data_IF_819460298635
#
_entry.id   IF_819460298635
#
_cell.length_a   1.000
_cell.length_b   1.000
_cell.length_c   1.000
_cell.angle_alpha   90.00
_cell.angle_beta   90.00
_cell.angle_gamma   90.00
#
_symmetry.space_group_name_H-M   'P 1'
#
loop_
_entity.id
_entity.type
_entity.pdbx_description
1 polymer ?
#
# COMPACT_ATOMS: atom_id res chain seq x y z
N UNK A 1 3.02 2.02 23.00
CA UNK A 1 2.38 2.98 22.50
C UNK A 1 2.99 3.41 21.15
N UNK A 2 2.55 3.67 19.85
CA UNK A 2 3.39 3.72 18.40
C UNK A 2 2.82 4.75 18.08
N UNK A 3 3.60 5.89 17.10
CA UNK A 3 3.28 6.91 16.50
C UNK A 3 4.28 7.12 15.42
N UNK A 4 3.45 7.89 14.34
CA UNK A 4 3.89 8.04 13.13
C UNK A 4 5.42 8.22 13.32
N UNK A 5 6.23 8.17 12.79
CA UNK A 5 7.46 8.34 12.62
C UNK A 5 8.54 8.11 11.25
N UNK A 6 9.22 8.85 11.08
CA UNK A 6 10.44 8.73 9.36
C UNK A 6 9.51 8.95 8.04
N UNK A 7 10.11 8.46 6.60
CA UNK A 7 9.98 8.44 5.63
C UNK A 7 8.33 7.59 5.41
N UNK A 8 7.44 7.75 5.05
CA UNK A 8 6.21 7.13 4.63
C UNK A 8 6.54 6.12 3.07
N UNK A 9 6.28 4.73 3.18
CA UNK A 9 6.28 4.06 2.18
C UNK A 9 5.57 3.40 1.69
N UNK A 10 4.56 3.24 2.88
CA UNK A 10 3.54 2.14 2.38
C UNK A 10 2.31 2.86 1.58
N UNK A 11 1.04 2.42 0.69
CA UNK A 11 0.29 3.61 0.38
C UNK A 11 -1.18 2.07 -0.06
N UNK A 12 -2.11 2.61 -0.10
CA UNK A 12 -3.39 2.05 -0.39
C UNK A 12 -4.58 3.15 -1.62
N UNK A 13 -4.91 2.52 -2.25
CA UNK A 13 -6.53 3.10 -2.54
C UNK A 13 -7.26 3.01 -1.57
N UNK A 14 -8.18 4.49 -0.69
CA UNK A 14 -8.98 4.28 -0.01
C UNK A 14 -10.34 3.68 -0.87
N UNK A 15 -10.77 2.38 0.37
CA UNK A 15 -11.53 1.45 -0.19
C UNK A 15 -13.35 2.45 -0.98
N UNK A 16 -13.22 3.37 0.15
CA UNK A 16 -14.31 4.26 -0.08
C UNK A 16 -14.26 5.44 -0.52
N UNK A 17 -13.44 5.62 -1.18
CA UNK A 17 -12.74 6.70 -2.21
C UNK A 17 -13.61 7.70 -2.26
N UNK A 18 -13.61 9.28 -2.11
CA UNK A 18 -14.54 10.19 -2.11
C UNK A 18 -14.31 9.94 -4.43
N UNK A 19 -15.68 10.37 -5.04
CA UNK A 19 -15.36 10.72 -6.13
C UNK A 19 -14.87 12.62 -6.30
N UNK A 20 -13.24 12.84 -6.48
CA UNK A 20 -12.96 14.08 -6.56
C UNK A 20 -12.37 13.98 -8.24
N UNK A 21 -12.61 15.21 -8.73
CA UNK A 21 -12.41 15.65 -10.01
C UNK A 21 -10.80 15.82 -9.74
N UNK A 22 -9.70 14.98 -10.20
CA UNK A 22 -8.61 15.32 -9.75
C UNK A 22 -8.22 16.64 -11.30
N UNK A 23 -7.29 17.49 -11.24
CA UNK A 23 -7.31 18.61 -12.01
C UNK A 23 -5.30 18.25 -12.37
N UNK A 24 -4.56 17.85 -11.85
CA UNK A 24 -3.03 17.38 -12.05
C UNK A 24 -3.49 15.62 -12.80
N UNK A 25 -2.52 16.30 -14.14
CA UNK A 25 -2.39 14.69 -15.03
C UNK A 25 -1.89 13.99 -14.68
N UNK A 26 -0.53 14.09 -13.57
CA UNK A 26 -0.04 13.24 -13.57
C UNK A 26 -0.66 12.52 -12.42
N UNK A 27 -1.43 13.36 -11.59
CA UNK A 27 -2.08 12.45 -10.43
C UNK A 27 -2.73 11.49 -11.11
N UNK A 28 -4.17 11.89 -12.06
CA UNK A 28 -4.54 10.87 -12.98
C UNK A 28 -4.07 9.26 -13.67
N UNK A 29 -2.81 9.58 -14.04
CA UNK A 29 -1.96 8.65 -14.87
C UNK A 29 -1.61 7.88 -13.59
N UNK A 30 -1.12 8.21 -12.53
CA UNK A 30 -0.69 7.83 -11.34
C UNK A 30 -2.17 6.77 -10.89
N UNK A 31 -2.94 7.46 -10.61
CA UNK A 31 -4.44 6.93 -10.27
C UNK A 31 -4.80 5.85 -10.99
N UNK A 32 -4.98 5.94 -12.25
CA UNK A 32 -4.81 4.84 -13.23
C UNK A 32 -3.94 3.58 -13.33
N UNK A 33 -3.14 3.92 -12.47
CA UNK A 33 -1.75 2.85 -12.85
C UNK A 33 -2.13 1.94 -11.60
N UNK A 34 -2.11 2.70 -10.45
CA UNK A 34 -2.92 2.04 -9.05
C UNK A 34 -3.84 1.21 -9.20
N UNK A 35 -5.36 1.60 -9.49
CA UNK A 35 -6.54 1.00 -9.98
C UNK A 35 -6.24 0.04 -10.70
N UNK A 36 -5.51 -0.26 -11.92
CA UNK A 36 -5.14 -1.32 -12.74
C UNK A 36 -4.25 -2.20 -12.41
N UNK A 37 -3.23 -1.91 -11.48
CA UNK A 37 -2.44 -2.57 -11.06
C UNK A 37 -2.48 -3.67 -9.30
N UNK A 38 -3.35 -2.82 -9.02
CA UNK A 38 -3.28 -2.82 -7.01
C UNK A 38 -4.89 -2.81 -6.86
N UNK A 39 -5.26 -2.51 -7.42
CA UNK A 39 -6.79 -2.09 -6.86
C UNK A 39 -7.12 -1.54 -6.08
N UNK A 40 -7.24 -2.30 -4.50
CA UNK A 40 -7.61 -1.39 -3.32
C UNK A 40 -6.31 -1.99 -2.73
N UNK A 41 -5.69 -3.21 -3.30
CA UNK A 41 -4.66 -3.75 -2.51
C UNK A 41 -3.60 -2.67 -2.24
N UNK A 42 -2.85 -2.73 -0.96
CA UNK A 42 -1.77 -1.88 -0.34
C UNK A 42 -0.83 -2.10 -1.31
N UNK A 43 0.90 -1.15 -1.45
CA UNK A 43 1.73 -1.07 -2.59
C UNK A 43 2.37 0.03 -2.24
N UNK A 44 3.65 -0.17 -2.47
CA UNK A 44 4.96 1.12 -2.10
C UNK A 44 5.55 1.14 -3.24
N UNK A 45 6.08 2.57 -2.78
CA UNK A 45 7.03 3.25 -3.45
C UNK A 45 8.11 2.18 -4.33
N UNK A 46 8.53 1.13 -4.15
CA UNK A 46 9.38 0.54 -4.78
C UNK A 46 8.97 -0.09 -5.99
N UNK A 47 7.62 -0.76 -5.95
CA UNK A 47 6.83 -1.21 -6.89
C UNK A 47 6.40 -0.42 -7.81
N UNK A 48 6.41 0.88 -7.53
CA UNK A 48 6.38 1.75 -8.62
C UNK A 48 7.43 2.17 -8.91
N UNK A 49 8.39 1.78 -8.91
CA UNK A 49 9.84 2.31 -9.47
C UNK A 49 10.63 0.80 -10.11
N UNK A 50 9.78 -0.07 -10.05
CA UNK A 50 10.39 -1.30 -10.75
C UNK A 50 9.55 -1.36 -11.88
N UNK A 51 10.58 -1.65 -12.95
CA UNK A 51 10.59 -1.81 -14.22
C UNK A 51 9.06 -2.54 -15.10
N UNK A 52 8.80 -3.61 -14.17
CA UNK A 52 7.21 -4.03 -14.54
C UNK A 52 6.23 -3.07 -13.69
N UNK A 53 6.29 -1.80 -12.86
CA UNK A 53 5.07 -1.28 -12.06
C UNK A 53 4.62 -1.92 -11.01
N UNK A 54 5.07 -2.45 -10.62
CA UNK A 54 4.56 -3.84 -9.67
C UNK A 54 3.84 -4.51 -9.96
N UNK A 55 3.46 -5.18 -11.22
CA UNK A 55 3.28 -6.04 -11.51
C UNK A 55 3.66 -7.47 -12.88
N UNK A 56 4.26 -8.02 -13.01
CA UNK A 56 4.76 -8.98 -13.68
C UNK A 56 3.98 -9.45 -14.77
N UNK A 57 2.15 -9.56 -14.38
CA UNK A 57 1.62 -9.94 -15.01
C UNK A 57 0.28 -9.33 -15.78
N UNK A 58 0.49 -7.87 -15.08
CA UNK A 58 -0.88 -7.15 -14.95
C UNK A 58 0.01 -5.69 -16.04
N UNK A 59 1.67 -5.36 -16.16
CA UNK A 59 2.20 -4.31 -16.88
C UNK A 59 3.43 -5.45 -17.97
N UNK A 60 3.40 -4.45 -18.61
CA UNK A 60 4.57 -4.80 -19.87
C UNK A 60 5.83 -4.26 -18.88
N UNK A 61 7.01 -4.53 -19.53
CA UNK A 61 8.01 -3.98 -19.52
C UNK A 61 8.56 -2.95 -19.77
N UNK A 62 8.64 -1.63 -18.59
CA UNK A 62 9.43 -0.44 -18.95
C UNK A 62 8.02 0.17 -18.35
N UNK A 63 7.03 -0.32 -17.22
CA UNK A 63 5.98 0.08 -16.81
C UNK A 63 6.23 0.96 -15.40
N UNK A 64 7.18 1.41 -15.04
CA UNK A 64 7.68 1.99 -14.11
C UNK A 64 7.08 3.29 -14.39
N UNK A 65 6.88 3.60 -13.16
CA UNK A 65 6.46 4.85 -12.56
C UNK A 65 7.25 6.11 -12.33
N UNK A 66 7.72 7.02 -12.94
CA UNK A 66 8.62 8.41 -12.85
C UNK A 66 8.27 9.45 -12.05
N UNK A 67 9.09 10.01 -11.26
CA UNK A 67 8.57 11.54 -10.97
C UNK A 67 6.87 11.56 -10.33
N UNK A 68 6.29 10.87 -9.90
CA UNK A 68 5.42 10.40 -9.03
C UNK A 68 4.49 10.86 -7.87
N UNK A 69 5.94 11.50 -7.47
CA UNK A 69 5.86 11.66 -5.60
C UNK A 69 4.89 12.71 -5.36
N UNK A 70 4.84 14.17 -6.46
CA UNK A 70 3.74 15.12 -6.36
C UNK A 70 2.41 14.35 -6.94
N UNK A 71 2.55 13.27 -7.70
CA UNK A 71 0.89 12.98 -7.87
C UNK A 71 0.41 12.00 -6.62
N UNK A 72 1.70 11.07 -5.80
CA UNK A 72 1.37 10.55 -4.99
C UNK A 72 0.58 11.38 -3.76
N UNK A 73 1.23 12.56 -3.33
CA UNK A 73 0.88 13.26 -2.27
C UNK A 73 -0.43 13.98 -2.85
N UNK A 74 -0.61 13.98 -3.91
CA UNK A 74 -2.02 15.17 -4.21
C UNK A 74 -3.02 14.00 -4.17
N UNK A 75 -3.03 12.27 -4.53
CA UNK A 75 -3.66 11.53 -4.34
C UNK A 75 -4.01 11.22 -2.63
N UNK A 76 -3.27 11.38 -2.10
CA UNK A 76 -3.38 11.78 -0.47
C UNK A 76 -4.24 12.46 0.47
N UNK A 77 -3.65 13.64 -0.01
CA UNK A 77 -4.11 15.15 0.05
C UNK A 77 -5.73 14.66 -0.42
N UNK A 78 -5.69 14.49 -1.16
CA UNK A 78 -7.47 14.18 -1.88
C UNK A 78 -8.29 13.50 -1.01
N UNK A 79 -7.36 12.48 -0.27
CA UNK A 79 -8.23 11.11 0.43
C UNK A 79 -8.57 9.64 -0.79
N UNK A 80 -8.01 10.17 -1.82
CA UNK A 80 -8.22 8.97 -3.30
C UNK A 80 -7.15 7.95 -2.41
N UNK A 81 -5.98 7.95 -1.86
CA UNK A 81 -5.24 7.12 -0.99
C UNK A 81 -4.80 7.35 0.45
N UNK A 82 -4.76 6.21 1.14
CA UNK A 82 -4.16 6.33 2.43
C UNK A 82 -2.61 6.35 2.31
N UNK A 83 -1.64 7.08 3.33
CA UNK A 83 -0.69 6.85 3.58
C UNK A 83 -0.63 5.88 5.14
N UNK A 84 0.27 4.89 4.68
CA UNK A 84 0.67 4.20 5.95
C UNK A 84 2.14 4.42 6.13
N UNK A 85 2.33 5.60 7.18
CA UNK A 85 3.67 5.67 7.64
C UNK A 85 4.32 4.72 8.56
N UNK A 86 5.17 4.30 8.98
CA UNK A 86 5.87 3.47 9.86
C UNK A 86 5.43 4.05 11.36
N UNK A 87 5.22 2.83 12.24
CA UNK A 87 4.74 3.49 13.02
C UNK A 87 5.65 3.00 14.60
N UNK A 88 6.73 3.71 15.11
CA UNK A 88 7.34 3.78 16.28
C UNK A 88 6.98 3.80 17.44
N UNK A 89 7.76 3.12 18.65
CA UNK A 89 7.73 3.32 19.53
C UNK A 89 8.73 4.17 20.26
N UNK A 90 8.76 4.74 21.29
CA UNK A 90 9.29 5.70 22.12
C UNK A 90 11.44 5.12 21.53
N UNK A 91 12.28 6.28 20.98
CA UNK A 91 13.54 6.08 21.06
C UNK A 91 14.18 5.11 21.56
N UNK A 92 14.70 4.40 22.07
CA UNK A 92 15.81 3.38 22.39
C UNK A 92 14.57 2.02 23.17
N UNK A 93 13.53 1.79 22.65
CA UNK A 93 13.24 0.42 22.82
C UNK A 93 13.14 -0.28 21.78
N UNK A 94 12.30 -1.52 22.59
CA UNK A 94 12.50 -2.80 21.39
C UNK A 94 11.16 -3.64 21.31
N UNK A 95 10.82 -3.70 20.33
CA UNK A 95 9.25 -4.16 19.57
C UNK A 95 9.73 -5.81 18.96
N UNK A 96 8.84 -6.27 18.79
CA UNK A 96 8.57 -7.89 18.68
C UNK A 96 7.07 -8.01 18.29
N UNK A 97 6.93 -8.78 16.95
CA UNK A 97 6.16 -9.16 16.07
C UNK A 97 5.53 -10.72 15.99
N UNK A 98 4.41 -11.45 15.87
CA UNK A 98 3.65 -12.31 15.38
C UNK A 98 2.57 -11.98 14.77
N UNK A 99 2.03 -13.03 13.72
CA UNK A 99 1.25 -12.44 13.13
C UNK A 99 0.65 -13.93 12.74
N UNK A 100 -0.59 -14.32 12.91
CA UNK A 100 -1.28 -15.44 11.79
C UNK A 100 -2.65 -15.20 11.40
N UNK A 101 -2.72 -15.52 10.39
CA UNK A 101 -4.45 -15.61 9.20
C UNK A 101 -5.06 -16.71 9.94
N UNK A 102 -6.57 -16.94 10.70
CA UNK A 102 -7.41 -17.36 11.03
C UNK A 102 -8.37 -17.44 10.10
N UNK A 103 -9.76 -18.74 9.72
CA UNK A 103 -10.60 -18.99 8.93
C UNK A 103 -11.54 -19.13 10.41
N UNK A 104 -12.87 -18.98 10.68
CA UNK A 104 -13.54 -18.75 11.04
C UNK A 104 -14.40 -19.82 10.71
N UNK A 105 -14.76 -21.20 10.59
CA UNK A 105 -15.47 -22.02 9.48
C UNK A 105 -16.77 -21.86 10.19
N UNK A 106 -17.89 -22.91 9.75
CA UNK A 106 -19.11 -22.96 10.30
C UNK A 106 -18.44 -24.22 11.44
N UNK A 107 -17.81 -24.86 10.96
CA UNK A 107 -17.43 -26.45 12.17
C UNK A 107 -16.00 -26.37 13.05
N UNK A 108 -15.21 -25.27 12.57
CA UNK A 108 -14.15 -25.26 13.61
C UNK A 108 -13.66 -23.72 13.92
N UNK A 109 -12.07 -23.29 14.51
CA UNK A 109 -11.05 -22.18 13.89
C UNK A 109 -9.87 -23.14 13.23
N UNK A 110 -9.91 -22.61 12.09
CA UNK A 110 -8.52 -23.14 11.55
C UNK A 110 -7.69 -21.55 11.48
N UNK A 111 -6.48 -21.83 12.01
CA UNK A 111 -5.23 -21.47 12.21
C UNK A 111 -4.23 -21.69 10.51
N UNK A 112 -4.90 -21.22 9.30
CA UNK A 112 -4.56 -20.91 7.89
C UNK A 112 -2.77 -20.94 7.70
N UNK A 113 -2.56 -19.90 8.50
CA UNK A 113 -0.80 -19.59 8.03
C UNK A 113 -0.10 -20.36 8.97
N UNK A 114 -0.43 -21.71 9.98
CA UNK A 114 0.21 -22.48 10.87
C UNK A 114 1.49 -23.02 10.42
N UNK A 115 2.68 -22.99 10.68
CA UNK A 115 4.09 -23.95 10.32
C UNK A 115 4.49 -24.61 11.39
N UNK A 116 5.59 -25.39 11.00
CA UNK A 116 6.19 -26.13 12.32
C UNK A 116 7.52 -24.87 12.50
N UNK A 117 7.41 -23.40 12.09
CA UNK A 117 8.12 -22.55 12.71
C UNK A 117 7.56 -21.68 13.60
N UNK A 118 6.17 -21.49 13.44
CA UNK A 118 5.44 -20.54 14.13
C UNK A 118 3.96 -20.64 13.87
#
# INVERSE_FOLDING_TARGET
YVVEDMECSHYAKAFDAPHVPLRLPRAKKLLSHIQRTFGTLPFCRRWLEREDGGSSFINPKGAKQEKYIMGLKNLVDNGIVTAYPPLCDIKGSYTSQYEHTLILRPTCKEVLSRGDDY
#
